data_IF_281395182024
#
_entry.id   IF_281395182024
#
_cell.length_a   1.000
_cell.length_b   1.000
_cell.length_c   1.000
_cell.angle_alpha   90.00
_cell.angle_beta   90.00
_cell.angle_gamma   90.00
#
_symmetry.space_group_name_H-M   'P 1'
#
loop_
_entity.id
_entity.type
_entity.pdbx_description
1 polymer ?
#
# COMPACT_ATOMS: atom_id res chain seq x y z
N UNK A 1 -16.39 9.80 23.52
CA UNK A 1 -15.74 10.03 22.60
C UNK A 1 -15.27 8.64 22.00
N UNK A 2 -16.24 7.92 21.36
CA UNK A 2 -16.52 6.59 21.10
C UNK A 2 -16.18 6.27 19.46
N UNK A 3 -14.83 6.84 19.09
CA UNK A 3 -14.36 6.75 17.62
C UNK A 3 -13.55 5.62 17.14
N UNK A 4 -13.77 4.07 17.85
CA UNK A 4 -13.26 2.81 17.91
C UNK A 4 -14.18 2.02 16.72
N UNK A 5 -13.48 1.58 15.55
CA UNK A 5 -14.62 0.86 14.55
C UNK A 5 -13.96 -0.39 14.44
N UNK A 6 -14.56 -1.26 13.76
CA UNK A 6 -14.49 -2.65 13.74
C UNK A 6 -13.63 -3.07 12.37
N UNK A 7 -13.14 -3.02 11.81
CA UNK A 7 -12.02 -3.23 10.53
C UNK A 7 -12.01 -4.71 10.79
N UNK A 8 -12.24 -5.78 8.88
CA UNK A 8 -12.00 -6.49 8.72
C UNK A 8 -10.19 -7.00 8.65
N UNK A 9 -9.33 -8.00 9.24
CA UNK A 9 -8.03 -8.12 8.58
C UNK A 9 -8.24 -8.08 7.35
N UNK A 10 -8.63 -9.22 6.38
CA UNK A 10 -8.87 -9.31 5.28
C UNK A 10 -9.99 -8.63 4.15
N UNK A 11 -10.50 -7.67 4.73
CA UNK A 11 -11.54 -6.57 4.02
C UNK A 11 -12.68 -7.16 3.26
N UNK A 12 -12.82 -8.89 3.96
CA UNK A 12 -13.81 -9.89 3.52
C UNK A 12 -14.48 -9.85 4.51
N UNK A 13 -16.39 -8.87 3.74
CA UNK A 13 -17.14 -8.66 4.96
C UNK A 13 -18.43 -9.90 5.32
N UNK A 14 -18.08 -10.98 4.57
CA UNK A 14 -18.97 -11.72 5.10
C UNK A 14 -18.12 -13.01 6.16
N UNK A 15 -16.55 -12.79 5.87
CA UNK A 15 -15.74 -13.37 7.15
C UNK A 15 -16.10 -12.63 8.43
N UNK A 16 -17.35 -12.84 9.50
CA UNK A 16 -17.60 -12.43 10.61
C UNK A 16 -16.56 -12.88 11.75
N UNK A 17 -15.82 -13.86 11.71
CA UNK A 17 -15.11 -14.78 12.14
C UNK A 17 -14.68 -13.59 13.25
N UNK A 18 -14.12 -14.08 14.87
CA UNK A 18 -13.70 -13.04 15.60
C UNK A 18 -11.90 -12.95 15.29
N UNK A 19 -11.69 -14.08 14.53
CA UNK A 19 -10.10 -13.85 13.96
C UNK A 19 -9.86 -12.93 13.06
N UNK A 20 -10.80 -12.38 12.33
CA UNK A 20 -10.86 -11.27 11.21
C UNK A 20 -11.50 -10.16 11.61
N UNK A 21 -11.85 -9.84 13.04
CA UNK A 21 -12.17 -8.59 13.28
C UNK A 21 -11.43 -8.33 13.81
N UNK A 22 -11.34 -6.50 14.07
CA UNK A 22 -10.20 -6.05 14.92
C UNK A 22 -10.46 -4.61 15.53
N UNK A 23 -10.36 -4.55 16.50
CA UNK A 23 -10.77 -2.83 16.99
C UNK A 23 -9.97 -1.95 16.67
N UNK A 24 -9.94 -0.87 15.83
CA UNK A 24 -9.08 0.12 15.51
C UNK A 24 -9.72 1.35 15.23
N UNK A 25 -9.10 2.43 15.42
CA UNK A 25 -9.32 4.01 15.49
C UNK A 25 -9.83 4.20 13.54
N UNK A 26 -10.75 5.26 13.38
CA UNK A 26 -11.37 5.46 11.84
C UNK A 26 -9.77 5.64 10.57
N UNK A 27 -8.99 6.40 11.75
CA UNK A 27 -7.61 6.79 10.54
C UNK A 27 -7.20 5.18 10.73
N UNK A 28 -6.88 4.14 11.63
CA UNK A 28 -6.01 3.08 10.92
C UNK A 28 -6.75 2.19 9.91
N UNK A 29 -8.41 2.04 9.91
CA UNK A 29 -9.47 1.90 9.06
C UNK A 29 -9.00 2.47 7.50
N UNK A 30 -8.59 3.11 7.40
CA UNK A 30 -8.62 3.86 6.64
C UNK A 30 -7.24 3.84 5.62
N UNK A 31 -6.21 2.88 6.54
CA UNK A 31 -5.01 2.47 5.98
C UNK A 31 -5.28 1.04 5.28
N UNK A 32 -6.08 0.56 6.16
CA UNK A 32 -6.73 -1.05 5.10
C UNK A 32 -7.53 -0.92 3.98
N UNK A 33 -7.84 -0.30 3.52
CA UNK A 33 -8.84 0.70 2.40
C UNK A 33 -7.65 0.30 1.32
N UNK A 34 -8.37 -0.43 0.14
CA UNK A 34 -8.32 -0.73 -0.93
C UNK A 34 -8.58 -0.14 -1.94
N UNK A 35 -8.23 -0.35 -3.39
CA UNK A 35 -7.75 -0.02 -4.64
C UNK A 35 -8.86 1.14 -4.89
N UNK A 36 -9.37 1.93 -4.98
CA UNK A 36 -10.57 3.01 -5.70
C UNK A 36 -10.40 2.41 -7.28
N UNK A 37 -11.97 2.10 -7.25
CA UNK A 37 -12.39 1.77 -8.39
C UNK A 37 -12.06 2.57 -9.75
N UNK A 38 -11.66 4.19 -9.64
CA UNK A 38 -11.62 5.14 -10.53
C UNK A 38 -10.19 4.86 -10.50
N UNK A 39 -9.50 3.61 -10.06
CA UNK A 39 -7.98 4.05 -10.11
C UNK A 39 -7.31 3.12 -11.60
N UNK A 40 -6.98 3.78 -12.50
CA UNK A 40 -6.60 3.43 -13.97
C UNK A 40 -5.47 2.90 -13.85
N UNK A 41 -4.51 2.39 -12.65
CA UNK A 41 -3.21 2.40 -13.13
C UNK A 41 -3.00 1.12 -12.27
N UNK A 42 -4.77 0.41 -11.54
CA UNK A 42 -4.88 -0.71 -10.70
C UNK A 42 -3.64 -0.96 -9.67
N UNK A 43 -2.79 -0.28 -9.34
CA UNK A 43 -2.44 -0.12 -7.69
C UNK A 43 -2.50 1.44 -6.60
N UNK A 44 -2.89 0.75 -5.58
CA UNK A 44 -2.90 1.71 -4.30
C UNK A 44 -1.42 2.73 -4.29
N UNK A 45 -2.27 3.96 -4.31
CA UNK A 45 -1.06 4.84 -4.22
C UNK A 45 -0.66 5.09 -5.26
N UNK A 46 -0.76 4.57 -6.57
CA UNK A 46 0.07 4.84 -8.07
C UNK A 46 -0.94 5.90 -8.63
N UNK A 47 -0.38 6.81 -9.65
CA UNK A 47 -0.78 7.38 -10.60
C UNK A 47 -0.18 7.69 -11.51
N UNK A 48 -0.57 7.94 -12.76
CA UNK A 48 0.38 8.39 -14.05
C UNK A 48 -0.01 9.96 -14.18
N UNK A 49 1.45 10.45 -14.29
CA UNK A 49 1.53 11.99 -14.70
C UNK A 49 1.55 11.74 -15.89
N UNK A 50 0.96 12.54 -16.36
CA UNK A 50 0.58 12.78 -18.30
C UNK A 50 1.66 13.91 -18.81
N UNK A 51 1.66 14.74 -17.79
CA UNK A 51 3.09 15.88 -18.13
C UNK A 51 4.62 15.50 -18.32
N UNK A 52 4.65 14.61 -17.01
CA UNK A 52 6.03 13.77 -17.45
C UNK A 52 6.26 12.40 -17.81
N UNK A 53 4.90 11.80 -18.14
CA UNK A 53 5.15 10.52 -18.90
C UNK A 53 6.00 9.57 -17.49
N UNK A 54 4.84 9.53 -16.20
CA UNK A 54 5.77 9.28 -15.34
C UNK A 54 4.93 8.69 -13.98
N UNK A 55 5.27 7.25 -13.99
CA UNK A 55 4.19 6.44 -12.91
C UNK A 55 4.68 6.87 -11.20
N UNK A 56 3.82 8.15 -10.74
CA UNK A 56 3.88 8.50 -9.61
C UNK A 56 3.74 7.68 -8.30
N UNK A 57 4.35 7.44 -7.30
CA UNK A 57 3.75 7.01 -6.12
C UNK A 57 3.62 7.66 -4.95
N UNK A 58 2.80 7.70 -4.36
CA UNK A 58 2.41 8.48 -2.92
C UNK A 58 1.95 7.88 -1.93
N UNK A 59 2.02 8.27 -1.04
CA UNK A 59 1.13 7.57 0.56
C UNK A 59 0.70 8.72 1.43
N UNK A 60 -0.71 8.65 1.62
CA UNK A 60 -1.42 9.25 2.84
C UNK A 60 -0.72 8.88 4.48
N UNK A 61 -0.40 9.82 5.05
CA UNK A 61 0.26 9.34 6.62
C UNK A 61 -0.37 10.48 7.39
N UNK A 62 -1.25 10.15 8.60
CA UNK A 62 -1.54 11.68 9.58
C UNK A 62 -1.77 12.62 8.90
N UNK A 63 -2.63 12.24 8.03
CA UNK A 63 -3.26 13.50 7.02
C UNK A 63 -2.22 14.17 5.59
N UNK A 64 -1.49 14.04 5.88
CA UNK A 64 0.04 14.39 5.63
C UNK A 64 0.17 13.30 4.11
N UNK A 65 0.64 13.82 2.42
CA UNK A 65 0.64 13.30 1.66
C UNK A 65 2.04 13.30 1.85
N UNK A 66 2.83 11.96 1.01
CA UNK A 66 4.08 11.59 1.06
C UNK A 66 4.65 11.12 0.22
N UNK A 67 5.03 12.14 -1.09
CA UNK A 67 5.87 11.87 -2.21
C UNK A 67 6.94 10.30 -2.35
N UNK A 68 6.34 9.58 -3.08
CA UNK A 68 7.90 8.14 -2.38
C UNK A 68 8.94 8.33 -3.62
N UNK A 69 8.58 9.13 -5.11
CA UNK A 69 8.97 9.00 -6.31
C UNK A 69 8.08 8.83 -7.59
N UNK A 70 9.12 9.15 -8.64
CA UNK A 70 8.29 9.29 -9.72
C UNK A 70 9.32 8.07 -10.71
N UNK A 71 8.50 6.99 -11.05
CA UNK A 71 8.88 5.35 -11.51
C UNK A 71 8.61 5.76 -13.06
N UNK A 72 9.29 5.26 -13.94
CA UNK A 72 8.96 4.87 -15.43
C UNK A 72 7.94 3.30 -15.51
N UNK A 73 7.56 2.74 -14.72
CA UNK A 73 6.78 1.34 -14.86
C UNK A 73 5.47 2.09 -13.30
N UNK A 74 4.75 1.32 -13.72
CA UNK A 74 3.26 1.44 -12.61
C UNK A 74 3.72 0.15 -11.55
N UNK A 75 4.30 -0.89 -12.16
CA UNK A 75 4.97 -1.71 -10.83
C UNK A 75 5.75 -1.51 -10.18
N UNK A 76 7.28 -1.06 -10.65
CA UNK A 76 8.17 -0.12 -9.68
C UNK A 76 7.90 0.94 -8.95
N UNK A 77 6.71 1.95 -9.11
CA UNK A 77 5.83 2.94 -8.16
C UNK A 77 5.29 1.94 -7.04
N UNK A 78 4.66 0.98 -7.48
CA UNK A 78 4.12 -0.25 -7.06
C UNK A 78 4.63 -0.60 -5.75
N UNK A 79 5.85 -1.25 -6.02
CA UNK A 79 6.76 -2.00 -5.35
C UNK A 79 6.80 -0.78 -3.89
N UNK A 80 7.63 0.59 -4.74
CA UNK A 80 8.22 1.46 -3.96
C UNK A 80 7.04 1.78 -2.93
N UNK A 81 5.46 2.04 -3.15
CA UNK A 81 4.61 2.11 -2.18
C UNK A 81 4.74 1.05 -1.42
N UNK A 82 4.57 0.05 -1.17
CA UNK A 82 4.49 -1.29 -0.76
C UNK A 82 5.83 -1.44 0.07
N UNK A 83 6.97 -0.73 0.08
CA UNK A 83 8.05 -0.46 1.04
C UNK A 83 7.75 0.40 2.05
N UNK A 84 7.34 1.69 1.44
CA UNK A 84 7.29 2.64 2.25
C UNK A 84 5.91 2.22 3.06
N UNK A 85 4.35 1.89 2.62
CA UNK A 85 3.46 1.33 3.53
C UNK A 85 3.96 0.21 4.90
N UNK A 86 4.39 -0.64 4.60
CA UNK A 86 5.27 -1.90 5.91
C UNK A 86 5.66 -0.59 6.80
N UNK A 87 6.75 -0.03 6.36
CA UNK A 87 7.52 0.92 7.07
C UNK A 87 6.59 2.00 7.85
N UNK A 88 5.40 2.57 7.68
CA UNK A 88 4.43 3.19 8.01
C UNK A 88 3.46 2.56 8.83
N UNK A 89 2.78 1.93 8.20
CA UNK A 89 1.85 0.85 8.84
C UNK A 89 1.71 -0.34 9.24
N UNK A 90 2.72 -1.16 8.78
CA UNK A 90 3.00 -2.24 9.95
C UNK A 90 1.55 -3.55 9.08
N UNK A 91 1.33 -3.68 10.24
CA UNK A 91 0.22 -4.84 9.84
C UNK A 91 -1.42 -4.38 9.85
N UNK A 92 -1.13 -3.29 9.47
CA UNK A 92 -2.70 -1.86 8.89
C UNK A 92 -2.31 -1.85 7.53
N UNK A 93 -1.13 -2.43 7.06
CA UNK A 93 -0.51 -1.81 5.66
C UNK A 93 -1.50 -2.73 4.65
N UNK A 94 -2.62 -2.27 4.03
CA UNK A 94 -2.91 -2.81 2.69
C UNK A 94 -1.71 -2.46 1.42
N UNK A 95 -1.57 -3.95 1.07
CA UNK A 95 -0.25 -3.98 -0.09
C UNK A 95 -0.57 -4.31 -1.15
N UNK A 96 0.06 -3.54 -2.56
CA UNK A 96 -0.11 -4.07 -3.93
C UNK A 96 -0.19 -5.86 -4.01
N UNK A 97 -0.84 -6.43 -4.30
CA UNK A 97 -0.44 -8.11 -4.08
C UNK A 97 -0.10 -8.44 -5.65
N UNK A 98 -0.81 -7.01 -6.53
CA UNK A 98 0.11 -7.56 -7.94
C UNK A 98 1.23 -7.59 -8.07
N UNK A 99 1.77 -6.42 -7.05
CA UNK A 99 3.63 -6.13 -7.45
C UNK A 99 4.18 -6.79 -6.15
N UNK A 100 4.26 -8.40 -5.99
CA UNK A 100 4.65 -8.68 -4.83
C UNK A 100 6.19 -8.41 -4.73
N UNK A 101 6.49 -8.07 -3.76
CA UNK A 101 8.16 -7.86 -3.66
C UNK A 101 8.36 -9.15 -3.02
N UNK A 102 9.04 -9.59 -4.14
CA UNK A 102 10.00 -10.68 -3.64
C UNK A 102 11.04 -9.74 -3.06
N UNK A 103 11.51 -9.67 -1.75
CA UNK A 103 13.05 -9.26 -1.92
C UNK A 103 13.75 -10.83 -2.25
N UNK A 104 14.06 -10.90 -3.59
CA UNK A 104 15.05 -11.54 -3.84
C UNK A 104 16.38 -11.37 -2.74
N UNK A 105 17.19 -12.85 -2.23
CA UNK A 105 17.79 -12.41 -1.32
C UNK A 105 19.51 -11.94 -2.12
N UNK A 106 19.02 -12.04 -3.45
CA UNK A 106 20.11 -11.97 -4.64
C UNK A 106 20.45 -10.51 -5.02
N UNK A 107 20.38 -9.42 -3.83
CA UNK A 107 21.69 -8.44 -3.95
C UNK A 107 22.72 -8.63 -2.71
N UNK A 108 22.94 -10.03 -2.82
CA UNK A 108 24.31 -10.75 -2.19
C UNK A 108 25.21 -9.88 -3.53
N UNK A 109 26.51 -8.79 -2.77
CA UNK A 109 27.43 -8.27 -3.16
C UNK A 109 27.97 -9.59 -4.45
N UNK A 110 28.12 -8.86 -5.68
CA UNK A 110 29.30 -9.25 -6.90
C UNK A 110 29.88 -11.14 -6.75
N UNK A 111 29.39 -12.04 -7.62
CA UNK A 111 30.23 -12.66 -8.49
C UNK A 111 30.36 -12.49 -9.65
N UNK A 112 31.37 -10.74 -9.62
CA UNK A 112 31.96 -11.35 -11.29
C UNK A 112 34.06 -11.96 -10.47
N UNK A 113 34.11 -12.59 -11.68
CA UNK A 113 35.71 -13.19 -11.22
C UNK A 113 35.88 -13.97 -9.95
#
# INVERSE_FOLDING_TARGET
MWSKVIDHISRDRLDNRKINLRHVSQQQNVLNRGISKNNSTGYKGVYFDKQRKKYVAEIMCGGRKHHLGRFDTAKKAAIAYNRKAVKLFGEYAFLNARCRYTPSPAFACGQAV
#
